data_IF_565157572083
#
_entry.id   IF_565157572083
#
_cell.length_a   1.000
_cell.length_b   1.000
_cell.length_c   1.000
_cell.angle_alpha   90.00
_cell.angle_beta   90.00
_cell.angle_gamma   90.00
#
_symmetry.space_group_name_H-M   'P 1'
#
loop_
_entity.id
_entity.type
_entity.pdbx_description
1 polymer ?
#
# COMPACT_ATOMS: atom_id res chain seq x y z
N UNK A 1 -22.69 -6.52 29.21
CA UNK A 1 -22.15 -6.24 28.04
C UNK A 1 -21.80 -7.41 26.86
N UNK A 2 -23.09 -7.63 26.40
CA UNK A 2 -22.84 -8.92 25.41
C UNK A 2 -21.83 -8.65 24.25
N UNK A 3 -20.55 -9.12 24.08
CA UNK A 3 -19.98 -9.16 22.99
C UNK A 3 -20.58 -9.80 21.85
N UNK A 4 -20.86 -9.07 20.98
CA UNK A 4 -21.36 -9.97 19.69
C UNK A 4 -20.46 -10.77 19.12
N UNK A 5 -20.63 -12.03 19.10
CA UNK A 5 -19.86 -13.00 18.35
C UNK A 5 -20.04 -12.76 17.03
N UNK A 6 -19.33 -11.99 16.35
CA UNK A 6 -19.53 -12.03 14.61
C UNK A 6 -19.31 -13.40 14.36
N UNK A 7 -19.97 -14.27 13.64
CA UNK A 7 -19.06 -15.77 13.24
C UNK A 7 -18.99 -15.06 11.72
N UNK A 8 -17.43 -15.25 11.36
CA UNK A 8 -17.34 -15.22 10.49
C UNK A 8 -18.01 -16.36 9.17
N UNK A 9 -18.38 -15.09 8.16
CA UNK A 9 -19.33 -15.81 7.23
C UNK A 9 -18.34 -16.73 5.99
N UNK A 10 -18.29 -17.95 6.05
CA UNK A 10 -18.02 -18.94 5.32
C UNK A 10 -18.33 -19.02 3.88
N UNK A 11 -17.10 -18.32 3.22
CA UNK A 11 -17.44 -18.36 1.80
C UNK A 11 -16.94 -19.72 1.66
N UNK A 12 -17.77 -20.45 0.30
CA UNK A 12 -17.35 -21.37 -0.81
C UNK A 12 -16.63 -20.52 -2.06
N UNK A 13 -16.10 -21.40 -2.57
CA UNK A 13 -15.29 -21.52 -4.29
C UNK A 13 -15.88 -20.21 -5.01
N UNK A 14 -17.39 -20.93 -4.81
CA UNK A 14 -18.73 -20.28 -5.77
C UNK A 14 -19.06 -18.95 -5.77
N UNK A 15 -18.66 -18.58 -3.79
CA UNK A 15 -19.07 -17.34 -3.64
C UNK A 15 -18.17 -16.05 -3.56
N UNK A 16 -16.95 -16.23 -4.16
CA UNK A 16 -16.36 -15.80 -4.45
C UNK A 16 -16.48 -14.38 -5.74
N UNK A 17 -16.67 -13.47 -5.00
CA UNK A 17 -16.64 -12.34 -6.08
C UNK A 17 -15.71 -11.05 -6.55
N UNK A 18 -15.23 -10.28 -6.81
CA UNK A 18 -14.63 -9.03 -7.31
C UNK A 18 -15.18 -8.00 -6.56
N UNK A 19 -14.41 -8.10 -5.78
CA UNK A 19 -14.44 -6.62 -4.10
C UNK A 19 -14.57 -7.65 -2.74
N UNK A 20 -14.68 -9.27 -2.81
CA UNK A 20 -14.71 -9.77 -1.60
C UNK A 20 -13.25 -9.43 -1.09
N UNK A 21 -13.01 -9.39 0.18
CA UNK A 21 -12.17 -9.76 0.83
C UNK A 21 -12.35 -11.07 1.97
N UNK A 22 -11.55 -11.53 1.96
CA UNK A 22 -11.45 -13.14 2.63
C UNK A 22 -10.12 -13.58 3.21
N UNK A 23 -9.94 -14.48 4.16
CA UNK A 23 -8.70 -14.91 5.23
C UNK A 23 -8.04 -15.80 4.01
N UNK A 24 -6.76 -15.78 3.63
CA UNK A 24 -5.94 -16.41 3.23
C UNK A 24 -4.52 -17.02 3.30
N UNK A 25 -4.15 -18.03 3.56
CA UNK A 25 -2.72 -18.50 4.48
C UNK A 25 -2.25 -17.09 5.48
N UNK A 26 -3.59 -16.89 6.10
CA UNK A 26 -3.51 -15.91 7.62
C UNK A 26 -3.41 -14.49 7.15
N UNK A 27 -3.67 -14.17 6.03
CA UNK A 27 -3.06 -12.94 5.34
C UNK A 27 -5.00 -12.08 4.86
N UNK A 28 -5.46 -11.23 4.59
CA UNK A 28 -6.52 -10.52 4.02
C UNK A 28 -5.91 -10.12 2.45
N UNK A 29 -7.17 -11.09 1.86
CA UNK A 29 -7.09 -11.01 0.56
C UNK A 29 -8.10 -10.45 -0.10
N UNK A 30 -8.38 -9.42 -1.43
CA UNK A 30 -9.34 -9.17 -2.09
C UNK A 30 -9.46 -9.57 -3.31
N UNK A 31 -10.60 -9.75 -4.06
CA UNK A 31 -10.99 -11.03 -5.54
C UNK A 31 -10.63 -9.49 -6.35
N UNK A 32 -9.81 -9.64 -7.52
CA UNK A 32 -9.89 -8.48 -8.26
C UNK A 32 -10.61 -9.22 -9.77
N UNK A 33 -10.45 -10.10 -9.64
CA UNK A 33 -10.98 -10.89 -10.99
C UNK A 33 -11.79 -12.28 -10.83
N UNK A 34 -12.41 -12.72 -11.10
CA UNK A 34 -12.79 -14.40 -11.17
C UNK A 34 -13.76 -14.62 -12.50
N UNK A 35 -13.23 -16.31 -12.35
CA UNK A 35 -13.75 -16.89 -13.61
C UNK A 35 -13.74 -18.11 -13.10
N UNK A 36 -15.26 -18.50 -13.95
CA UNK A 36 -16.00 -20.07 -13.05
C UNK A 36 -15.63 -20.70 -14.35
N UNK A 37 -14.48 -21.50 -14.08
CA UNK A 37 -14.40 -22.66 -15.36
C UNK A 37 -15.11 -24.13 -14.79
N UNK A 38 -15.87 -24.14 -15.70
CA UNK A 38 -16.60 -26.05 -15.79
C UNK A 38 -16.54 -26.56 -17.16
N UNK A 39 -15.50 -27.52 -16.96
CA UNK A 39 -14.85 -28.14 -17.99
C UNK A 39 -15.96 -29.34 -17.64
N UNK A 40 -15.93 -30.41 -19.18
CA UNK A 40 -16.74 -31.48 -19.28
C UNK A 40 -15.53 -32.66 -18.48
N UNK A 41 -16.04 -33.45 -17.67
CA UNK A 41 -15.24 -34.80 -17.12
C UNK A 41 -14.07 -33.97 -15.95
N UNK A 42 -13.74 -32.77 -16.17
CA UNK A 42 -13.40 -31.98 -14.94
C UNK A 42 -13.85 -31.65 -13.33
N UNK A 43 -13.03 -31.16 -12.67
CA UNK A 43 -13.82 -30.83 -11.08
C UNK A 43 -14.29 -29.57 -11.37
N UNK A 44 -15.32 -28.52 -10.94
CA UNK A 44 -15.26 -26.87 -11.30
C UNK A 44 -13.93 -26.13 -10.75
N UNK A 45 -13.35 -25.11 -11.02
CA UNK A 45 -12.29 -24.51 -10.89
C UNK A 45 -12.78 -23.08 -10.68
N UNK A 46 -12.56 -22.37 -9.61
CA UNK A 46 -12.59 -20.97 -9.81
C UNK A 46 -10.96 -20.38 -9.85
N UNK A 47 -10.88 -19.58 -11.40
CA UNK A 47 -9.73 -19.17 -11.29
C UNK A 47 -9.97 -17.30 -11.12
N UNK A 48 -9.18 -16.75 -10.08
CA UNK A 48 -8.93 -15.87 -9.20
C UNK A 48 -8.15 -14.70 -9.51
N UNK A 49 -7.92 -13.59 -9.44
CA UNK A 49 -6.66 -12.54 -9.61
C UNK A 49 -6.86 -12.07 -8.19
N UNK A 50 -5.67 -12.40 -7.04
CA UNK A 50 -6.15 -11.55 -6.13
C UNK A 50 -5.31 -10.80 -5.81
N UNK A 51 -5.45 -9.64 -4.26
CA UNK A 51 -4.28 -9.04 -3.93
C UNK A 51 -4.19 -8.64 -2.54
N UNK A 52 -3.31 -9.16 -2.11
CA UNK A 52 -2.97 -9.15 -0.60
C UNK A 52 -3.01 -7.84 -0.05
N UNK A 53 -4.22 -7.64 0.67
CA UNK A 53 -4.23 -6.31 1.09
C UNK A 53 -3.17 -5.21 2.07
N UNK A 54 -2.51 -6.18 2.83
CA UNK A 54 -1.05 -5.81 3.67
C UNK A 54 -0.06 -4.92 2.58
N UNK A 55 0.48 -6.09 2.16
CA UNK A 55 1.88 -6.14 0.77
C UNK A 55 1.36 -5.10 -0.34
N UNK A 56 0.06 -5.52 -1.15
CA UNK A 56 -0.34 -4.71 -2.21
C UNK A 56 -0.01 -6.25 -3.62
N UNK A 57 0.70 -6.61 -2.94
CA UNK A 57 1.05 -8.12 -4.08
C UNK A 57 -0.03 -8.48 -4.96
N UNK A 58 -0.08 -8.61 -6.11
CA UNK A 58 -1.14 -9.62 -6.90
C UNK A 58 -0.52 -10.95 -7.59
N UNK A 59 -1.43 -11.87 -7.23
CA UNK A 59 -1.30 -13.45 -7.84
C UNK A 59 -2.43 -13.77 -8.03
N UNK A 60 -2.71 -14.75 -8.95
CA UNK A 60 -3.65 -15.71 -9.35
C UNK A 60 -3.41 -16.87 -8.79
N UNK A 61 -4.73 -17.44 -8.28
CA UNK A 61 -4.96 -18.53 -7.87
C UNK A 61 -6.21 -19.27 -8.29
N UNK A 62 -5.75 -20.62 -8.29
CA UNK A 62 -7.12 -21.22 -8.12
C UNK A 62 -8.26 -22.19 -7.35
N UNK A 63 -9.17 -21.80 -6.99
CA UNK A 63 -9.78 -22.25 -5.64
C UNK A 63 -10.94 -23.93 -6.17
N UNK A 64 -10.69 -24.68 -5.58
CA UNK A 64 -11.51 -25.64 -5.57
C UNK A 64 -12.66 -26.04 -4.74
N UNK A 65 -13.79 -27.20 -5.40
CA UNK A 65 -15.09 -27.07 -4.27
C UNK A 65 -14.86 -26.96 -2.69
N UNK A 66 -13.33 -27.87 -2.60
CA UNK A 66 -13.55 -27.91 -0.57
C UNK A 66 -13.07 -26.94 -0.23
N UNK A 67 -12.79 -26.13 -0.85
CA UNK A 67 -11.97 -24.87 -0.05
C UNK A 67 -13.15 -24.05 0.33
N UNK A 68 -12.86 -23.22 1.82
CA UNK A 68 -13.78 -22.25 2.06
C UNK A 68 -13.01 -21.09 2.66
N UNK A 69 -13.70 -20.21 2.97
CA UNK A 69 -12.75 -19.03 3.09
C UNK A 69 -13.73 -18.30 4.04
N UNK A 70 -12.95 -17.52 5.33
CA UNK A 70 -13.66 -16.42 6.20
C UNK A 70 -13.66 -15.16 5.46
N UNK A 71 -14.70 -14.43 5.20
CA UNK A 71 -15.12 -13.60 4.75
C UNK A 71 -14.67 -12.32 5.84
N UNK A 72 -14.16 -11.22 5.40
CA UNK A 72 -13.63 -10.18 6.17
C UNK A 72 -13.98 -8.56 5.97
N UNK A 73 -15.09 -8.50 6.74
CA UNK A 73 -16.09 -7.03 6.29
C UNK A 73 -14.77 -6.19 6.26
N UNK A 74 -14.23 -5.13 5.56
CA UNK A 74 -13.37 -4.26 5.45
C UNK A 74 -14.38 -2.79 5.55
N UNK A 75 -13.82 -2.15 6.75
CA UNK A 75 -14.07 -0.92 6.69
C UNK A 75 -13.20 0.03 6.39
N UNK A 76 -13.29 1.06 5.51
CA UNK A 76 -12.40 2.24 4.65
C UNK A 76 -12.21 3.46 5.74
N UNK A 77 -11.11 3.80 6.13
CA UNK A 77 -11.33 5.07 7.58
C UNK A 77 -9.64 6.00 6.98
N UNK A 78 -10.46 7.14 6.84
CA UNK A 78 -9.40 8.22 6.38
C UNK A 78 -8.54 8.27 7.91
N UNK A 79 -6.94 8.72 8.03
CA UNK A 79 -6.31 8.57 9.17
C UNK A 79 -5.31 9.63 8.72
N UNK A 80 -4.27 9.88 9.48
CA UNK A 80 -3.21 11.41 8.77
C UNK A 80 -2.08 10.60 9.94
N UNK A 81 -1.03 10.29 9.02
CA UNK A 81 0.37 10.07 9.02
C UNK A 81 0.67 11.18 9.94
N UNK A 82 1.56 10.90 11.13
CA UNK A 82 1.85 12.21 12.07
C UNK A 82 3.96 12.06 11.93
N UNK A 83 4.05 11.16 12.55
CA UNK A 83 5.85 10.70 12.58
C UNK A 83 6.33 9.51 12.94
N UNK A 84 7.48 8.92 12.53
CA UNK A 84 7.76 7.62 12.99
C UNK A 84 9.10 8.06 13.83
N UNK A 85 9.17 7.16 14.39
CA UNK A 85 9.94 6.75 15.85
C UNK A 85 10.48 5.66 16.09
N UNK A 86 12.02 5.23 15.97
CA UNK A 86 12.28 3.92 16.32
C UNK A 86 11.49 2.65 15.83
N UNK A 87 11.25 2.52 14.32
CA UNK A 87 10.52 1.50 14.08
C UNK A 87 9.19 1.86 13.92
N UNK A 88 8.45 2.55 14.56
CA UNK A 88 6.99 2.81 14.75
C UNK A 88 6.74 4.05 14.02
N UNK A 89 5.38 3.87 13.00
CA UNK A 89 4.71 4.62 12.16
C UNK A 89 3.42 5.26 12.95
N UNK A 90 3.39 6.71 13.47
CA UNK A 90 2.22 7.56 13.70
C UNK A 90 1.06 7.92 13.31
N UNK A 91 0.19 7.29 13.84
CA UNK A 91 -1.13 7.83 12.73
C UNK A 91 -2.13 8.34 14.12
N UNK A 92 -3.09 9.32 13.26
CA UNK A 92 -4.05 9.45 14.04
C UNK A 92 -5.70 10.08 13.46
N UNK A 93 -6.75 9.92 14.37
CA UNK A 93 -8.06 10.33 13.50
C UNK A 93 -7.62 11.85 13.30
N UNK A 94 -8.32 12.19 11.43
CA UNK A 94 -7.93 13.36 10.71
C UNK A 94 -8.72 14.47 11.83
N UNK A 95 -10.02 14.42 13.02
CA UNK A 95 -10.48 15.18 13.49
C UNK A 95 -9.45 15.62 15.21
N UNK A 96 -9.15 14.58 14.97
CA UNK A 96 -8.93 14.28 16.97
C UNK A 96 -7.56 13.73 17.14
N UNK A 97 -6.44 14.40 16.75
CA UNK A 97 -5.27 14.35 17.09
C UNK A 97 -4.63 13.44 18.63
N UNK A 98 -5.58 13.75 19.82
CA UNK A 98 -5.71 12.92 20.92
C UNK A 98 -5.81 11.08 20.44
N UNK A 99 -6.91 11.03 19.31
CA UNK A 99 -6.93 9.43 19.27
C UNK A 99 -5.75 9.00 18.50
N UNK A 100 -4.33 8.63 18.65
CA UNK A 100 -3.41 8.46 18.02
C UNK A 100 -3.06 6.67 18.28
N UNK A 101 -2.30 5.99 17.32
CA UNK A 101 -2.01 4.61 17.13
C UNK A 101 -0.57 4.34 16.78
N UNK A 102 -0.10 3.28 16.66
CA UNK A 102 1.20 2.81 16.60
C UNK A 102 1.04 1.60 15.59
N UNK A 103 2.03 1.41 14.21
CA UNK A 103 1.75 0.50 13.59
C UNK A 103 3.82 0.27 13.44
N UNK A 104 4.06 -0.90 14.04
CA UNK A 104 5.92 -1.39 13.02
C UNK A 104 5.40 -1.12 11.64
N UNK A 105 7.06 -0.73 11.39
CA UNK A 105 7.40 -0.34 9.92
C UNK A 105 7.77 -2.01 9.25
N UNK A 106 7.33 -2.92 9.60
CA UNK A 106 7.44 -4.72 9.48
C UNK A 106 5.86 -5.15 8.87
N UNK A 107 4.88 -4.23 9.52
CA UNK A 107 3.57 -4.71 8.73
C UNK A 107 2.72 -3.47 7.92
N UNK A 108 3.96 -2.67 7.95
CA UNK A 108 3.21 -1.61 6.72
C UNK A 108 3.99 -1.80 5.26
N UNK A 109 3.46 -1.08 4.47
CA UNK A 109 3.94 -1.62 2.97
C UNK A 109 4.88 -0.28 2.65
N UNK A 110 5.85 -0.87 2.20
CA UNK A 110 7.20 -0.13 1.68
C UNK A 110 6.91 1.36 1.21
N UNK A 111 5.83 1.66 0.69
CA UNK A 111 5.64 2.92 0.20
C UNK A 111 5.56 4.01 1.73
N UNK A 112 5.22 3.58 2.89
CA UNK A 112 4.78 4.47 4.10
C UNK A 112 6.43 5.20 4.10
N UNK A 113 7.33 4.80 3.95
CA UNK A 113 8.75 5.63 3.95
C UNK A 113 8.39 7.13 2.56
N UNK A 114 7.73 7.12 1.66
CA UNK A 114 7.34 8.45 1.51
C UNK A 114 6.49 9.44 1.88
N UNK A 115 5.80 8.85 3.60
CA UNK A 115 4.92 10.07 3.63
C UNK A 115 5.33 10.74 4.88
N UNK A 116 5.00 11.99 4.67
CA UNK A 116 4.94 13.43 4.82
C UNK A 116 3.86 13.39 6.08
N UNK A 117 4.61 14.30 6.75
CA UNK A 117 3.71 14.78 8.31
C UNK A 117 2.39 15.21 7.66
N UNK A 118 1.10 14.96 8.03
CA UNK A 118 0.02 15.42 8.06
C UNK A 118 -0.79 14.38 6.85
N UNK A 119 0.54 13.95 5.79
CA UNK A 119 -0.52 13.26 5.05
C UNK A 119 -1.66 12.11 5.45
N UNK A 120 -3.07 12.39 4.39
CA UNK A 120 -3.71 11.49 4.74
C UNK A 120 -3.63 10.02 4.08
N UNK A 121 -3.84 9.23 4.84
CA UNK A 121 -3.91 7.59 4.33
C UNK A 121 -5.05 6.62 4.50
N UNK A 122 -5.40 5.78 4.23
CA UNK A 122 -6.76 4.88 4.47
C UNK A 122 -6.26 3.62 4.86
N UNK A 123 -6.63 3.69 5.99
CA UNK A 123 -6.80 2.66 6.54
C UNK A 123 -8.00 1.73 5.83
N UNK A 124 -7.85 0.83 5.95
CA UNK A 124 -8.65 -0.96 5.71
C UNK A 124 -8.64 -1.32 7.52
N UNK A 125 -10.16 -1.39 8.00
CA UNK A 125 -9.98 -1.95 9.41
C UNK A 125 -11.20 -3.28 9.34
N UNK A 126 -10.78 -4.08 10.34
CA UNK A 126 -12.13 -5.35 10.34
C UNK A 126 -12.66 -5.39 11.93
N UNK A 127 -13.90 -4.75 12.32
CA UNK A 127 -13.10 -3.97 13.36
C UNK A 127 -13.09 -2.41 14.24
N UNK A 128 -12.07 -3.35 15.20
CA UNK A 128 -11.20 -2.47 16.08
C UNK A 128 -9.73 -2.08 15.21
N UNK A 129 -9.63 -3.48 14.29
CA UNK A 129 -8.47 -4.23 13.99
C UNK A 129 -7.99 -3.52 12.83
N UNK A 130 -6.93 -2.89 12.60
CA UNK A 130 -6.22 -1.76 11.36
C UNK A 130 -5.89 -3.52 10.60
N UNK A 131 -6.32 -4.22 9.47
CA UNK A 131 -5.63 -4.86 8.55
C UNK A 131 -4.44 -4.49 7.52
N UNK A 132 -4.77 -3.16 6.88
CA UNK A 132 -3.32 -2.51 6.19
C UNK A 132 -3.68 -0.95 6.23
N UNK A 133 -2.39 -0.23 5.88
CA UNK A 133 -2.79 1.34 4.97
C UNK A 133 -2.40 1.32 3.87
N UNK A 134 -3.51 2.02 3.18
CA UNK A 134 -3.31 2.86 1.59
C UNK A 134 -2.37 3.77 1.43
N UNK A 135 -1.25 4.02 1.11
CA UNK A 135 -0.60 5.15 0.76
C UNK A 135 -0.92 5.90 -0.66
N UNK A 136 -1.36 7.28 -0.36
CA UNK A 136 -1.43 7.54 -1.96
C UNK A 136 -0.42 7.33 -3.04
N UNK A 137 -0.92 7.03 -4.25
CA UNK A 137 -0.08 6.25 -4.94
C UNK A 137 1.03 7.37 -5.92
N UNK A 138 0.65 9.15 -5.47
CA UNK A 138 1.26 9.84 -6.30
C UNK A 138 1.91 10.74 -4.68
N UNK A 139 2.64 11.08 -4.68
CA UNK A 139 3.00 12.11 -3.30
C UNK A 139 3.88 13.29 -4.37
N UNK A 140 4.03 14.59 -3.42
CA UNK A 140 4.93 15.73 -3.55
C UNK A 140 6.02 15.73 -2.85
N UNK A 141 7.44 15.50 -2.78
CA UNK A 141 8.08 15.93 -1.76
C UNK A 141 9.55 16.17 -2.43
N UNK A 142 10.21 17.11 -1.25
CA UNK A 142 11.43 17.95 -1.35
C UNK A 142 12.47 17.23 -1.34
N UNK A 143 13.04 17.74 -2.36
CA UNK A 143 14.25 17.02 -2.31
C UNK A 143 15.63 17.41 -1.10
N UNK A 144 16.13 16.93 -0.19
CA UNK A 144 16.81 17.12 0.94
C UNK A 144 18.40 17.43 0.67
N UNK A 145 18.53 16.95 -0.21
CA UNK A 145 19.66 16.50 -0.53
C UNK A 145 20.22 15.65 -1.75
N UNK A 146 20.74 16.41 -2.50
CA UNK A 146 21.58 16.04 -4.31
C UNK A 146 22.67 16.54 -4.35
N UNK A 147 23.54 15.44 -4.51
CA UNK A 147 24.99 15.36 -5.41
C UNK A 147 24.93 16.46 -6.38
N UNK A 148 26.12 17.46 -6.43
CA UNK A 148 26.53 18.00 -7.26
C UNK A 148 26.11 16.24 -8.88
N UNK A 149 25.41 16.82 -10.14
CA UNK A 149 25.91 16.23 -11.22
C UNK A 149 27.55 16.11 -12.04
N UNK A 150 28.21 14.56 -11.76
CA UNK A 150 29.02 14.89 -12.40
C UNK A 150 29.43 15.13 -14.15
N UNK A 151 29.88 16.53 -14.27
CA UNK A 151 29.79 16.70 -15.64
C UNK A 151 30.97 15.87 -16.06
N UNK A 152 30.89 15.25 -16.87
CA UNK A 152 31.72 13.47 -17.31
C UNK A 152 31.08 12.60 -18.00
N UNK A 153 29.50 12.37 -18.05
CA UNK A 153 28.77 11.24 -18.96
C UNK A 153 27.89 11.33 -19.58
N UNK A 154 27.84 12.69 -20.62
CA UNK A 154 26.74 13.34 -20.47
C UNK A 154 26.31 12.64 -22.29
N UNK A 155 26.13 11.75 -22.79
CA UNK A 155 25.62 10.66 -24.38
C UNK A 155 24.46 10.15 -23.67
N UNK A 156 24.26 9.95 -22.58
CA UNK A 156 23.12 9.22 -22.34
C UNK A 156 22.54 9.82 -20.53
N UNK A 157 21.39 10.49 -20.87
CA UNK A 157 20.86 11.48 -19.58
C UNK A 157 21.25 10.30 -18.43
N UNK A 158 22.29 10.82 -17.71
CA UNK A 158 22.58 10.25 -16.29
C UNK A 158 21.85 10.31 -15.12
N UNK A 159 21.83 9.38 -13.96
CA UNK A 159 20.82 9.53 -13.12
C UNK A 159 21.83 9.58 -12.26
N UNK A 160 21.32 10.22 -10.77
CA UNK A 160 21.70 10.30 -9.06
C UNK A 160 20.82 9.92 -8.54
N UNK A 161 21.38 9.76 -6.96
CA UNK A 161 20.72 9.36 -5.77
C UNK A 161 20.93 10.87 -5.37
N UNK A 162 19.29 10.95 -4.57
CA UNK A 162 19.13 11.96 -3.93
C UNK A 162 18.06 11.49 -2.60
N UNK A 163 18.42 12.89 -1.38
CA UNK A 163 17.85 12.27 -0.35
C UNK A 163 16.49 12.98 0.10
N UNK A 164 15.15 12.63 0.14
CA UNK A 164 14.21 13.50 -0.12
C UNK A 164 13.51 13.93 2.06
N UNK A 165 13.25 15.02 1.47
CA UNK A 165 12.34 15.55 2.73
C UNK A 165 11.91 14.57 3.83
N UNK A 166 11.72 13.19 3.66
CA UNK A 166 11.16 11.87 4.53
C UNK A 166 12.29 10.98 4.90
N UNK A 167 13.46 11.29 4.84
CA UNK A 167 14.57 10.70 4.22
C UNK A 167 14.75 9.29 3.32
N UNK A 168 13.75 9.40 2.70
CA UNK A 168 14.31 8.18 1.62
C UNK A 168 14.73 8.48 0.65
N UNK A 169 15.58 7.16 0.15
CA UNK A 169 16.61 7.80 -0.99
C UNK A 169 16.21 7.22 -2.43
N UNK A 170 15.93 8.18 -3.43
CA UNK A 170 15.55 7.75 -4.46
C UNK A 170 16.49 8.15 -6.01
N UNK A 171 16.14 7.27 -6.65
CA UNK A 171 17.33 7.65 -8.02
C UNK A 171 16.38 8.95 -8.76
N UNK A 172 17.09 9.90 -9.53
CA UNK A 172 16.44 10.80 -10.00
C UNK A 172 17.39 11.24 -11.29
N UNK A 173 16.60 12.27 -12.50
CA UNK A 173 17.73 12.69 -13.57
C UNK A 173 18.76 13.61 -12.90
N UNK A 174 20.15 13.62 -13.46
CA UNK A 174 21.14 14.64 -13.08
C UNK A 174 20.56 16.22 -12.64
N UNK A 175 19.23 17.07 -13.52
CA UNK A 175 19.02 17.94 -13.70
C UNK A 175 18.21 18.31 -12.25
N UNK A 176 17.77 17.27 -11.52
CA UNK A 176 16.74 17.70 -10.13
C UNK A 176 18.23 18.00 -9.27
N UNK A 177 17.91 18.72 -8.42
CA UNK A 177 18.60 19.65 -7.50
C UNK A 177 17.85 19.93 -6.12
N UNK A 178 18.89 19.81 -5.61
CA UNK A 178 18.52 20.15 -3.60
C UNK A 178 17.53 21.45 -3.50
N UNK A 179 16.39 21.36 -3.07
CA UNK A 179 15.43 22.15 -2.54
C UNK A 179 14.45 21.80 -3.75
N UNK A 180 14.46 21.19 -5.07
CA UNK A 180 13.64 20.97 -5.81
C UNK A 180 11.70 20.26 -5.33
N UNK A 181 10.65 20.48 -5.60
CA UNK A 181 9.49 19.54 -5.53
C UNK A 181 9.52 18.70 -6.62
N UNK A 182 9.93 17.27 -6.19
CA UNK A 182 9.53 16.38 -7.32
C UNK A 182 7.86 15.08 -6.97
N UNK A 183 7.45 14.89 -7.80
CA UNK A 183 6.53 13.84 -7.55
C UNK A 183 7.37 12.56 -8.11
N UNK A 184 6.65 11.74 -6.91
CA UNK A 184 7.60 10.10 -6.50
C UNK A 184 6.15 9.41 -6.76
N UNK A 185 6.11 8.08 -7.65
CA UNK A 185 5.09 7.28 -7.31
C UNK A 185 5.51 5.92 -6.08
N UNK A 186 4.91 6.07 -5.14
CA UNK A 186 4.95 5.41 -4.09
C UNK A 186 4.89 3.78 -4.11
N UNK A 187 4.26 3.01 -5.17
CA UNK A 187 4.44 1.95 -5.08
C UNK A 187 5.64 1.14 -5.41
N UNK A 188 6.53 2.27 -6.77
CA UNK A 188 7.70 1.69 -7.35
C UNK A 188 8.73 2.56 -6.70
N UNK A 189 8.59 3.26 -5.84
CA UNK A 189 9.77 4.53 -5.81
C UNK A 189 10.65 4.99 -6.29
N UNK A 190 9.83 5.46 -7.75
CA UNK A 190 10.41 5.87 -8.71
C UNK A 190 10.04 7.62 -9.07
N UNK A 191 11.31 8.10 -9.14
CA UNK A 191 10.78 9.84 -9.89
C UNK A 191 9.68 9.41 -10.97
N UNK A 192 9.04 11.04 -11.33
CA UNK A 192 7.82 11.21 -11.80
C UNK A 192 8.16 11.87 -12.82
N UNK A 193 7.93 13.22 -11.61
CA UNK A 193 8.42 14.55 -12.75
C UNK A 193 8.75 15.95 -11.44
N UNK A 194 9.50 16.65 -12.15
CA UNK A 194 9.58 17.91 -11.25
C UNK A 194 8.62 18.85 -11.22
N UNK A 195 7.58 19.03 -10.14
CA UNK A 195 6.49 19.68 -9.90
C UNK A 195 6.95 21.16 -9.83
N UNK A 196 8.18 21.60 -9.17
CA UNK A 196 8.46 22.82 -9.04
C UNK A 196 9.83 22.86 -8.60
N UNK A 197 10.71 23.68 -9.35
CA UNK A 197 12.58 24.33 -9.33
C UNK A 197 12.21 24.71 -8.26
N UNK A 198 13.68 24.86 -7.31
CA UNK A 198 13.68 25.65 -6.54
C UNK A 198 14.69 26.42 -6.70
N UNK A 199 13.88 27.64 -6.33
CA UNK A 199 15.11 29.66 -6.71
C UNK A 199 16.14 29.40 -6.45
#
# INVERSE_FOLDING_TARGET
>A
ILATRFYPMSLTYNELKPGTVFMYEGQPYEILEFEFLRMQQRKPVAQTKIKNLVTGKILERNFHQNETFEEVEIEKHQIKYMYNSRGEYWFCEPKDPSKRFSMKEEVLPPAVRFLKTNTEVTASKNGDEIISIQVPVKVELRVKEAPPGAKGDTVTGGDKKVILETGAEITVPLFVNTGDIIRVNTSTGQYTERVEKSK
#
